data_IF_260619438316
#
_entry.id   IF_260619438316
#
_cell.length_a   1.000
_cell.length_b   1.000
_cell.length_c   1.000
_cell.angle_alpha   90.00
_cell.angle_beta   90.00
_cell.angle_gamma   90.00
#
_symmetry.space_group_name_H-M   'P 1'
#
loop_
_entity.id
_entity.type
_entity.pdbx_description
1 polymer ?
#
# COMPACT_ATOMS: atom_id res chain seq x y z
N UNK A 1 -20.41 -4.04 -10.98
CA UNK A 1 -19.76 -2.98 -9.83
C UNK A 1 -18.84 -3.89 -8.79
N UNK A 2 -19.29 -5.24 -8.39
CA UNK A 2 -18.48 -6.07 -7.79
C UNK A 2 -17.05 -6.31 -8.35
N UNK A 3 -16.56 -5.78 -9.81
CA UNK A 3 -15.29 -5.51 -9.46
C UNK A 3 -14.49 -4.38 -8.84
N UNK A 4 -15.11 -3.72 -9.14
CA UNK A 4 -14.41 -2.17 -7.98
C UNK A 4 -14.49 -2.30 -6.89
N UNK A 5 -15.57 -2.99 -6.39
CA UNK A 5 -15.41 -3.67 -4.73
C UNK A 5 -14.16 -4.45 -4.66
N UNK A 6 -13.94 -5.29 -5.10
CA UNK A 6 -12.98 -6.53 -4.84
C UNK A 6 -11.40 -5.24 -4.91
N UNK A 7 -11.39 -4.39 -6.32
CA UNK A 7 -10.18 -3.32 -6.30
C UNK A 7 -9.78 -2.41 -5.22
N UNK A 8 -11.01 -1.61 -4.69
CA UNK A 8 -10.81 -1.02 -3.39
C UNK A 8 -10.18 -1.71 -2.55
N UNK A 9 -11.17 -2.89 -2.36
CA UNK A 9 -10.89 -3.75 -0.93
C UNK A 9 -9.32 -4.19 -1.22
N UNK A 10 -8.66 -4.52 -2.17
CA UNK A 10 -7.61 -5.16 -2.34
C UNK A 10 -6.45 -3.90 -1.79
N UNK A 11 -6.90 -2.93 -2.82
CA UNK A 11 -6.10 -1.44 -2.48
C UNK A 11 -5.89 -1.57 -1.00
N UNK A 12 -6.61 -1.33 -0.36
CA UNK A 12 -7.48 -0.92 1.32
C UNK A 12 -6.16 -1.85 2.20
N UNK A 13 -6.16 -3.26 2.03
CA UNK A 13 -5.68 -4.28 2.54
C UNK A 13 -4.35 -3.97 2.75
N UNK A 14 -3.87 -3.72 0.89
CA UNK A 14 -2.48 -3.43 0.39
C UNK A 14 -1.88 -2.09 1.69
N UNK A 15 -2.35 -1.25 1.53
CA UNK A 15 -2.19 -0.10 2.32
C UNK A 15 -1.86 -0.19 3.71
N UNK A 16 -3.24 -0.93 3.92
CA UNK A 16 -2.89 -1.64 5.78
C UNK A 16 -1.68 -2.06 6.13
N UNK A 17 -1.47 -2.93 5.11
CA UNK A 17 -0.22 -4.06 5.55
C UNK A 17 1.11 -3.11 5.33
N UNK A 18 1.05 -2.26 4.35
CA UNK A 18 2.27 -1.15 4.13
C UNK A 18 2.37 -0.17 5.31
N UNK A 19 1.48 0.26 6.22
CA UNK A 19 1.13 1.04 7.29
C UNK A 19 2.34 0.05 8.54
N UNK A 20 1.15 -1.25 8.16
CA UNK A 20 1.68 -1.91 9.47
C UNK A 20 2.99 -2.42 9.77
N UNK A 21 3.43 -2.57 8.20
CA UNK A 21 5.12 -2.94 8.00
C UNK A 21 5.93 -1.91 8.74
N UNK A 22 5.19 -0.72 8.44
CA UNK A 22 5.96 0.45 8.82
C UNK A 22 6.55 0.79 10.12
N UNK A 23 5.33 0.95 10.78
CA UNK A 23 4.90 0.44 12.09
C UNK A 23 6.20 -0.71 13.29
N UNK A 24 5.52 -1.45 12.51
CA UNK A 24 6.61 -2.73 13.02
C UNK A 24 7.75 -2.65 12.79
N UNK A 25 8.56 -2.35 11.55
CA UNK A 25 10.32 -2.12 11.29
C UNK A 25 10.34 -0.93 12.32
N UNK A 26 9.43 0.38 12.68
CA UNK A 26 10.09 1.34 13.11
C UNK A 26 10.33 0.74 14.80
N UNK A 27 9.25 -0.26 15.47
CA UNK A 27 9.05 -0.41 16.64
C UNK A 27 10.15 -1.63 16.97
N UNK A 28 11.01 -2.29 15.90
CA UNK A 28 11.87 -3.39 15.52
C UNK A 28 13.53 -2.74 15.35
N UNK A 29 14.48 -3.68 15.95
CA UNK A 29 15.88 -3.38 15.66
C UNK A 29 15.90 -4.06 14.55
N UNK A 30 15.48 -3.86 13.30
CA UNK A 30 16.19 -4.52 12.27
C UNK A 30 17.46 -4.42 11.92
N UNK A 31 18.18 -4.37 11.54
CA UNK A 31 19.93 -4.27 11.20
C UNK A 31 20.24 -5.93 9.89
N UNK A 32 21.58 -5.71 9.83
CA UNK A 32 22.08 -6.45 8.88
C UNK A 32 22.08 -8.10 9.03
N UNK A 33 22.21 -8.36 10.49
CA UNK A 33 22.12 -9.95 10.98
C UNK A 33 20.97 -10.58 11.22
N UNK A 34 21.20 -12.03 10.52
CA UNK A 34 20.18 -12.74 10.51
C UNK A 34 18.88 -12.96 11.43
N UNK A 35 19.71 -13.05 12.61
CA UNK A 35 18.57 -12.99 13.99
C UNK A 35 17.48 -11.64 14.01
N UNK A 36 18.12 -10.30 13.58
CA UNK A 36 17.68 -9.43 13.59
C UNK A 36 16.39 -9.52 12.59
N UNK A 37 16.18 -9.75 11.24
CA UNK A 37 15.53 -10.22 10.19
C UNK A 37 14.65 -11.11 11.15
N UNK A 38 15.17 -12.49 11.50
CA UNK A 38 13.66 -13.44 11.92
C UNK A 38 13.25 -12.60 12.78
N UNK A 39 13.70 -11.76 14.29
CA UNK A 39 12.76 -11.06 15.47
C UNK A 39 12.07 -10.13 14.06
N UNK A 40 12.01 -9.29 13.08
CA UNK A 40 11.36 -7.80 12.90
C UNK A 40 10.34 -8.94 12.46
N UNK A 41 10.59 -10.15 11.17
CA UNK A 41 9.47 -10.36 11.03
C UNK A 41 8.49 -11.57 11.50
N UNK A 42 8.66 -11.64 12.74
CA UNK A 42 8.08 -12.41 13.94
C UNK A 42 7.29 -11.64 14.86
N UNK A 43 7.79 -9.92 14.40
CA UNK A 43 7.18 -9.06 15.51
C UNK A 43 5.55 -8.87 14.93
N UNK A 44 4.40 -8.74 15.93
CA UNK A 44 2.81 -8.96 15.53
C UNK A 44 3.04 -7.73 14.63
N UNK A 45 3.15 -6.15 13.94
CA UNK A 45 3.08 -5.75 13.17
C UNK A 45 3.35 -6.56 12.39
N UNK A 46 4.73 -6.37 12.03
CA UNK A 46 4.54 -6.99 10.52
C UNK A 46 4.30 -8.22 10.27
N UNK A 47 4.23 -9.26 10.89
CA UNK A 47 3.67 -10.50 10.58
C UNK A 47 1.90 -9.47 10.19
N UNK A 48 1.00 -8.92 10.86
CA UNK A 48 -0.11 -8.80 10.59
C UNK A 48 0.00 -7.65 9.02
N UNK A 49 1.24 -7.02 8.71
CA UNK A 49 1.53 -6.38 7.77
C UNK A 49 2.14 -7.59 6.30
N UNK A 50 2.54 -8.84 6.36
CA UNK A 50 2.24 -9.70 5.95
C UNK A 50 0.89 -10.44 5.37
N UNK A 51 0.13 -10.98 6.28
CA UNK A 51 -1.38 -11.35 6.03
C UNK A 51 -2.38 -10.48 5.44
N UNK A 52 -2.51 -8.86 5.84
CA UNK A 52 -2.85 -8.20 4.59
C UNK A 52 -2.38 -8.42 3.34
N UNK A 53 -1.44 -7.92 3.48
CA UNK A 53 -0.45 -7.86 1.95
C UNK A 53 -0.78 -9.21 1.24
N UNK A 54 -0.83 -10.84 2.07
CA UNK A 54 -0.91 -12.21 1.31
C UNK A 54 -2.30 -11.85 0.85
N UNK A 55 -3.19 -11.51 1.44
CA UNK A 55 -4.75 -11.59 1.17
C UNK A 55 -5.08 -10.54 -0.11
N UNK A 56 -4.52 -9.24 -0.35
CA UNK A 56 -4.26 -8.48 -1.18
C UNK A 56 -3.79 -9.10 -2.45
N UNK A 57 -3.13 -9.76 -2.31
CA UNK A 57 -2.40 -10.58 -3.46
C UNK A 57 -2.81 -11.33 -4.29
N UNK A 58 -3.52 -12.13 -3.27
CA UNK A 58 -4.81 -13.05 -3.42
C UNK A 58 -5.77 -12.41 -4.60
N UNK A 59 -6.31 -11.25 -3.77
CA UNK A 59 -7.58 -10.35 -4.64
C UNK A 59 -6.92 -9.91 -5.89
N UNK A 60 -5.50 -9.33 -5.84
CA UNK A 60 -4.86 -9.31 -6.97
C UNK A 60 -4.78 -9.78 -8.27
N UNK A 61 -4.80 -11.09 -8.31
CA UNK A 61 -5.01 -12.64 -9.46
C UNK A 61 -6.54 -12.20 -9.67
N UNK A 62 -7.39 -11.92 -8.85
CA UNK A 62 -8.90 -11.72 -9.67
C UNK A 62 -9.24 -10.87 -10.60
N UNK A 63 -8.32 -9.37 -9.28
CA UNK A 63 -8.40 -8.41 -10.49
C UNK A 63 -7.83 -8.39 -11.71
N UNK A 64 -6.79 -9.01 -12.13
CA UNK A 64 -5.73 -9.33 -13.43
C UNK A 64 -6.76 -10.17 -14.27
N UNK A 65 -7.49 -10.69 -13.64
CA UNK A 65 -8.68 -11.57 -14.77
C UNK A 65 -9.70 -10.81 -14.99
N UNK A 66 -9.95 -9.67 -14.72
CA UNK A 66 -11.05 -8.89 -15.10
C UNK A 66 -10.78 -7.45 -15.11
N UNK A 67 -10.19 -7.15 -15.34
CA UNK A 67 -9.02 -5.58 -15.77
C UNK A 67 -8.00 -6.03 -16.50
N UNK A 68 -8.17 -4.84 -17.67
CA UNK A 68 -6.10 -5.16 -18.38
C UNK A 68 -5.42 -4.37 -17.79
N UNK A 69 -4.49 -5.08 -17.60
CA UNK A 69 -3.15 -4.10 -16.77
C UNK A 69 -3.14 -2.57 -17.15
N UNK A 70 -3.15 -2.67 -18.02
CA UNK A 70 -3.69 -0.97 -18.34
C UNK A 70 -4.98 0.23 -17.55
N UNK A 71 -5.54 -1.11 -17.05
CA UNK A 71 -6.52 -0.36 -16.08
C UNK A 71 -6.08 -0.55 -14.88
N UNK A 72 -5.50 -1.78 -14.44
CA UNK A 72 -5.57 -1.82 -13.47
C UNK A 72 -4.14 -1.02 -12.85
N UNK A 73 -3.31 -1.24 -13.37
CA UNK A 73 -2.50 -0.08 -12.86
C UNK A 73 -2.18 1.16 -12.45
N UNK A 74 -3.08 2.03 -13.47
CA UNK A 74 -3.43 3.30 -13.12
C UNK A 74 -4.64 4.02 -11.59
N UNK A 75 -4.90 2.98 -11.48
CA UNK A 75 -6.37 2.35 -10.30
C UNK A 75 -4.87 2.30 -8.85
N UNK A 76 -3.76 1.34 -9.04
CA UNK A 76 -2.80 1.09 -8.09
C UNK A 76 -2.14 2.25 -7.72
N UNK A 77 -1.61 3.43 -8.69
CA UNK A 77 -0.99 4.62 -8.29
C UNK A 77 -2.14 5.37 -7.31
N UNK A 78 -3.32 5.23 -7.79
CA UNK A 78 -4.04 6.34 -6.69
C UNK A 78 -4.11 5.66 -5.03
N UNK A 79 -3.11 3.71 -4.98
CA UNK A 79 -2.84 4.19 -3.64
C UNK A 79 -1.61 4.76 -2.98
N UNK A 80 -0.54 5.18 -3.91
CA UNK A 80 0.51 6.30 -3.61
C UNK A 80 -0.33 7.73 -2.59
N UNK A 81 -1.33 8.29 -3.36
CA UNK A 81 -1.94 9.41 -2.74
C UNK A 81 -2.22 8.73 -1.13
N UNK A 82 -3.36 7.61 -1.44
CA UNK A 82 -3.91 7.24 -0.39
C UNK A 82 -2.85 6.73 0.89
N UNK A 83 -1.39 6.16 0.49
CA UNK A 83 -0.06 5.86 1.38
C UNK A 83 -0.06 7.30 2.41
N UNK A 84 0.63 8.41 1.47
CA UNK A 84 1.08 9.87 1.90
C UNK A 84 -0.50 10.33 3.26
N UNK A 85 -1.45 9.97 2.11
CA UNK A 85 -2.46 10.70 3.55
C UNK A 85 -2.31 9.46 4.71
N UNK A 86 -2.39 8.72 4.88
CA UNK A 86 -2.80 7.32 5.82
C UNK A 86 -1.07 7.93 6.67
N UNK A 87 0.19 7.71 6.11
CA UNK A 87 1.56 7.56 6.86
C UNK A 87 1.20 9.30 7.33
N UNK A 88 1.20 10.22 6.76
CA UNK A 88 0.87 11.66 7.60
C UNK A 88 -0.49 11.32 9.11
N UNK A 89 -1.37 10.52 8.70
CA UNK A 89 -2.34 10.44 9.53
C UNK A 89 -2.04 9.75 10.98
N UNK A 90 -1.94 8.20 10.77
CA UNK A 90 -1.32 7.34 10.94
C UNK A 90 0.03 7.24 12.14
N UNK A 91 1.11 7.66 11.21
CA UNK A 91 2.12 7.56 11.35
C UNK A 91 2.98 8.98 11.67
N UNK A 92 2.02 9.80 11.28
CA UNK A 92 3.08 11.23 12.34
C UNK A 92 3.67 12.22 10.76
N UNK A 93 3.96 11.11 9.96
CA UNK A 93 4.85 11.74 8.95
C UNK A 93 4.63 12.95 8.54
N UNK A 94 5.49 14.09 8.28
CA UNK A 94 5.25 14.88 7.64
C UNK A 94 5.20 15.07 6.47
N UNK A 95 3.96 16.04 5.97
CA UNK A 95 3.01 16.17 4.96
C UNK A 95 3.51 17.42 4.14
N UNK A 96 4.70 17.43 3.69
CA UNK A 96 5.60 18.28 2.71
C UNK A 96 4.91 18.70 1.84
N UNK A 97 5.19 20.12 1.21
CA UNK A 97 4.76 20.32 -0.23
C UNK A 97 4.64 19.60 -1.49
N UNK A 98 6.24 19.18 -1.60
CA UNK A 98 6.72 18.24 -2.53
C UNK A 98 5.54 17.10 -2.28
N UNK A 99 5.25 16.37 -1.35
CA UNK A 99 4.28 15.24 -1.13
C UNK A 99 3.19 15.50 -2.13
N UNK A 100 2.90 16.44 -1.17
CA UNK A 100 1.34 16.95 -2.03
C UNK A 100 1.53 17.30 -3.40
N UNK A 101 2.48 17.81 -3.79
CA UNK A 101 2.13 18.72 -5.44
C UNK A 101 2.79 16.81 -5.95
N UNK A 102 3.19 15.85 -6.10
CA UNK A 102 3.44 15.07 -6.38
C UNK A 102 2.03 13.88 -6.36
N UNK A 103 1.36 14.21 -5.04
CA UNK A 103 0.44 13.59 -5.44
C UNK A 103 -0.59 14.03 -6.62
N UNK A 104 -0.68 15.14 -6.43
CA UNK A 104 -1.84 16.05 -7.10
C UNK A 104 -1.04 15.72 -8.71
N UNK A 105 0.05 15.85 -9.18
CA UNK A 105 0.61 14.85 -10.33
C UNK A 105 0.33 13.24 -10.42
N UNK A 106 0.09 12.40 -9.77
CA UNK A 106 0.22 11.00 -9.64
C UNK A 106 -1.85 11.47 -9.79
N UNK A 107 -2.76 11.90 -9.46
CA UNK A 107 -4.04 12.29 -9.83
C UNK A 107 -3.87 12.40 -11.13
N UNK A 108 -3.78 13.52 -11.42
CA UNK A 108 -3.73 13.88 -12.77
C UNK A 108 -3.20 12.93 -14.04
N UNK A 109 -2.28 12.38 -13.62
CA UNK A 109 -1.79 11.38 -14.57
C UNK A 109 -2.35 9.96 -14.54
N UNK A 110 -3.39 9.76 -13.65
CA UNK A 110 -4.21 8.49 -13.73
C UNK A 110 -5.41 9.07 -14.72
N UNK A 111 -5.95 10.18 -14.13
CA UNK A 111 -6.92 11.04 -15.18
C UNK A 111 -7.31 11.10 -16.23
N UNK A 112 -5.97 11.04 -16.48
CA UNK A 112 -5.50 10.98 -18.17
C UNK A 112 -5.50 9.43 -18.76
N UNK A 113 -5.10 8.67 -18.18
CA UNK A 113 -4.73 7.31 -18.38
C UNK A 113 -5.91 6.50 -18.42
N UNK A 114 -7.19 6.87 -17.58
CA UNK A 114 -8.47 6.84 -17.88
C UNK A 114 -9.09 7.18 -18.51
N UNK A 115 -9.14 7.89 -19.71
CA UNK A 115 -9.85 8.84 -20.75
C UNK A 115 -9.12 7.84 -21.83
#
# INVERSE_FOLDING_TARGET
MLKYILLLTSMALAISGQVFFKKGVQMSTLNASIGSIIQTLLHPYVFLGFVFYAISSILWLFILQRFPLSVAYPALAMSYVLIVIFSAALLGEALTLNKVLGSVIIVLGVAVLFR
#
